data_IF_529192020064
#
_entry.id   IF_529192020064
#
_cell.length_a   1.000
_cell.length_b   1.000
_cell.length_c   1.000
_cell.angle_alpha   90.00
_cell.angle_beta   90.00
_cell.angle_gamma   90.00
#
_symmetry.space_group_name_H-M   'P 1'
#
loop_
_entity.id
_entity.type
_entity.pdbx_description
1 polymer ?
#
# COMPACT_ATOMS: atom_id res chain seq x y z
N UNK A 1 34.56 26.41 21.42
CA UNK A 1 34.19 25.40 20.33
C UNK A 1 32.58 25.30 20.16
N UNK A 2 31.66 25.58 19.61
CA UNK A 2 30.57 25.85 19.22
C UNK A 2 30.26 24.51 18.13
N UNK A 3 29.70 23.61 18.34
CA UNK A 3 29.03 22.64 17.71
C UNK A 3 27.64 23.08 17.19
N UNK A 4 27.64 23.61 16.05
CA UNK A 4 26.85 24.05 15.34
C UNK A 4 26.09 22.95 14.62
N UNK A 5 25.35 21.74 15.14
CA UNK A 5 24.93 20.79 14.78
C UNK A 5 23.58 21.45 13.54
N UNK A 6 23.89 21.13 12.58
CA UNK A 6 22.93 21.33 11.40
C UNK A 6 21.61 20.30 11.56
N UNK A 7 20.55 21.59 11.64
CA UNK A 7 19.01 20.31 12.79
C UNK A 7 18.20 21.08 11.57
N UNK A 8 18.06 21.48 10.29
CA UNK A 8 17.38 21.87 9.67
C UNK A 8 17.69 20.94 8.03
N UNK A 9 16.88 20.07 8.16
CA UNK A 9 16.73 19.57 6.32
C UNK A 9 15.84 18.36 6.83
N UNK A 10 15.17 17.58 7.85
CA UNK A 10 14.52 16.64 7.26
C UNK A 10 12.95 16.95 6.69
N UNK A 11 12.85 17.17 5.42
CA UNK A 11 11.25 17.32 5.33
C UNK A 11 10.42 16.43 5.78
N UNK A 12 9.33 16.67 6.78
CA UNK A 12 8.76 16.23 7.14
C UNK A 12 7.51 15.19 6.12
N UNK A 13 6.24 14.14 6.65
CA UNK A 13 6.12 13.63 5.57
C UNK A 13 4.80 14.52 5.45
N UNK A 14 4.37 15.58 6.00
CA UNK A 14 3.30 16.38 5.72
C UNK A 14 3.72 16.88 4.39
N UNK A 15 4.83 17.58 4.57
CA UNK A 15 6.03 18.84 3.24
C UNK A 15 5.86 18.37 2.42
N UNK A 16 6.16 16.75 1.98
CA UNK A 16 6.53 15.93 1.11
C UNK A 16 5.24 15.60 0.67
N UNK A 17 4.28 15.14 1.25
CA UNK A 17 2.88 14.72 0.73
C UNK A 17 2.30 16.03 0.05
N UNK A 18 2.44 17.19 0.56
CA UNK A 18 1.80 18.47 0.28
C UNK A 18 2.29 18.98 -1.14
N UNK A 19 3.77 18.89 -1.01
CA UNK A 19 4.50 18.69 -2.38
C UNK A 19 4.34 17.88 -3.70
N UNK A 20 3.88 16.79 -3.67
CA UNK A 20 3.77 15.87 -4.00
C UNK A 20 1.77 15.97 -4.53
N UNK A 21 1.17 16.50 -3.74
CA UNK A 21 -0.24 16.58 -4.08
C UNK A 21 -0.06 18.03 -5.26
N UNK A 22 0.36 19.02 -4.37
CA UNK A 22 0.43 20.32 -5.65
C UNK A 22 0.97 20.32 -6.59
N UNK A 23 2.19 19.30 -6.96
CA UNK A 23 2.35 18.99 -8.62
C UNK A 23 1.61 18.51 -8.93
N UNK A 24 1.17 17.00 -8.44
CA UNK A 24 0.18 16.55 -9.08
C UNK A 24 -1.48 17.45 -9.24
N UNK A 25 -1.81 18.16 -8.57
CA UNK A 25 -2.91 19.07 -8.90
C UNK A 25 -2.64 19.97 -10.20
N UNK A 26 -1.40 20.88 -10.06
CA UNK A 26 -1.30 21.25 -11.17
C UNK A 26 -1.05 20.36 -12.53
N UNK A 27 -0.60 19.56 -12.89
CA UNK A 27 -0.63 18.74 -13.65
C UNK A 27 -1.97 18.22 -13.65
N UNK A 28 -2.96 17.82 -12.82
CA UNK A 28 -4.28 17.90 -13.45
C UNK A 28 -5.24 19.09 -13.74
N UNK A 29 -4.37 20.20 -13.75
CA UNK A 29 -5.22 21.31 -14.35
C UNK A 29 -5.58 22.36 -13.05
N UNK A 30 -5.45 22.28 -12.30
CA UNK A 30 -5.97 22.98 -10.90
C UNK A 30 -4.95 24.64 -10.86
N UNK A 31 -5.39 24.97 -10.76
CA UNK A 31 -4.62 26.53 -10.62
C UNK A 31 -4.54 26.69 -9.14
N UNK A 32 -3.91 26.45 -8.25
CA UNK A 32 -3.37 26.69 -7.45
C UNK A 32 -3.17 27.77 -6.94
N UNK A 33 -3.05 28.87 -7.57
CA UNK A 33 -2.31 30.44 -7.06
C UNK A 33 -3.68 30.94 -6.50
N UNK A 34 -2.78 32.22 -5.20
CA UNK A 34 -4.05 32.85 -4.52
C UNK A 34 -5.18 33.28 -5.55
N UNK A 35 -6.42 33.06 -5.04
CA UNK A 35 -7.52 34.12 -5.93
C UNK A 35 -8.21 32.93 -7.07
N UNK A 36 -7.80 32.35 -7.48
CA UNK A 36 -8.15 31.87 -9.17
C UNK A 36 -8.74 30.54 -9.06
N UNK A 37 -9.29 30.52 -7.60
CA UNK A 37 -10.34 29.34 -7.00
C UNK A 37 -10.24 27.90 -7.49
N UNK A 38 -8.82 27.12 -8.08
CA UNK A 38 -8.61 25.75 -8.23
C UNK A 38 -8.85 25.14 -6.71
N UNK A 39 -7.81 25.79 -5.63
CA UNK A 39 -7.83 24.86 -4.27
C UNK A 39 -9.31 25.23 -3.92
N UNK A 40 -10.18 25.77 -4.17
CA UNK A 40 -11.84 25.79 -3.78
C UNK A 40 -12.37 24.61 -4.56
N UNK A 41 -11.82 24.19 -5.81
CA UNK A 41 -12.20 23.03 -6.73
C UNK A 41 -11.45 21.58 -6.15
N UNK A 42 -10.46 21.93 -5.81
CA UNK A 42 -10.27 20.65 -5.56
C UNK A 42 -10.45 20.37 -4.20
N UNK A 43 -10.80 21.39 -3.02
CA UNK A 43 -11.60 20.95 -1.71
C UNK A 43 -13.27 20.07 -2.24
N UNK A 44 -14.06 20.99 -3.22
CA UNK A 44 -14.94 20.47 -3.44
C UNK A 44 -14.52 18.90 -3.94
N UNK A 45 -14.00 18.52 -4.82
CA UNK A 45 -13.91 17.35 -5.60
C UNK A 45 -13.45 16.43 -4.79
N UNK A 46 -12.28 16.85 -3.78
CA UNK A 46 -11.63 15.66 -2.74
C UNK A 46 -12.89 15.16 -1.44
N UNK A 47 -13.47 16.60 -1.57
CA UNK A 47 -14.62 16.26 -0.03
C UNK A 47 -13.82 17.14 0.81
N UNK A 48 -13.01 17.41 0.50
CA UNK A 48 -12.67 18.52 2.36
C UNK A 48 -12.91 19.82 1.95
N UNK A 49 -12.38 20.48 3.41
CA UNK A 49 -12.71 22.32 3.72
C UNK A 49 -11.58 22.49 2.85
N UNK A 50 -11.81 23.92 2.25
CA UNK A 50 -11.03 24.76 1.43
C UNK A 50 -9.45 25.24 2.61
N UNK A 51 -9.87 25.18 3.91
CA UNK A 51 -8.89 25.23 5.06
C UNK A 51 -8.51 24.19 4.77
N UNK A 52 -8.71 22.72 5.00
CA UNK A 52 -7.79 21.38 5.59
C UNK A 52 -6.77 21.38 3.87
N UNK A 53 -7.83 21.60 3.01
CA UNK A 53 -6.35 21.44 1.13
C UNK A 53 -5.38 22.51 1.49
N UNK A 54 -5.81 23.51 1.75
CA UNK A 54 -4.60 24.85 2.27
C UNK A 54 -3.54 24.28 3.08
N UNK A 55 -3.77 23.60 4.33
CA UNK A 55 -2.71 23.41 5.04
C UNK A 55 -2.26 22.20 4.62
N UNK A 56 -3.27 21.09 3.99
CA UNK A 56 -2.42 20.20 3.55
C UNK A 56 -0.84 20.78 2.30
N UNK A 57 -1.69 21.28 1.47
CA UNK A 57 -0.72 21.78 0.38
C UNK A 57 0.25 22.64 1.13
N UNK A 58 0.25 22.93 1.59
CA UNK A 58 1.33 23.91 2.71
C UNK A 58 2.08 22.73 3.15
N UNK A 59 2.06 21.90 3.21
CA UNK A 59 2.68 20.82 4.23
C UNK A 59 2.71 20.54 5.97
N UNK A 60 1.97 21.73 6.24
CA UNK A 60 1.11 22.06 7.77
C UNK A 60 0.57 20.81 8.81
N UNK A 61 -0.72 19.70 7.18
CA UNK A 61 -0.96 18.65 8.01
C UNK A 61 -1.18 17.71 7.29
N UNK A 62 -1.50 16.32 7.16
CA UNK A 62 -1.40 14.96 6.47
C UNK A 62 -3.27 15.11 6.32
N UNK A 63 -3.81 14.44 5.14
CA UNK A 63 -5.53 14.38 5.37
C UNK A 63 -5.49 13.60 6.49
N UNK A 64 -6.57 12.80 6.58
CA UNK A 64 -7.01 11.29 6.88
C UNK A 64 -6.95 10.36 5.87
N UNK A 65 -6.23 9.38 6.89
CA UNK A 65 -5.68 8.20 5.83
C UNK A 65 -7.40 8.01 4.54
N UNK A 66 -8.69 7.79 5.21
CA UNK A 66 -9.72 7.73 4.30
C UNK A 66 -9.95 8.81 3.16
N UNK A 67 -9.06 9.95 3.28
CA UNK A 67 -9.05 10.97 2.15
C UNK A 67 -8.44 10.26 1.08
N UNK A 68 -7.15 9.36 1.32
CA UNK A 68 -5.76 9.51 0.52
C UNK A 68 -6.18 8.65 -1.13
N UNK A 69 -7.03 7.94 -1.22
CA UNK A 69 -7.71 7.08 -2.43
C UNK A 69 -8.69 8.42 -2.62
N UNK A 70 -9.21 9.16 -2.46
CA UNK A 70 -10.51 10.40 -3.04
C UNK A 70 -9.10 11.39 -3.23
N UNK A 71 -7.98 11.71 -2.77
CA UNK A 71 -7.06 12.51 -3.30
C UNK A 71 -6.22 12.30 -4.51
N UNK A 72 -5.90 10.87 -4.32
CA UNK A 72 -4.90 9.95 -5.76
C UNK A 72 -6.05 10.53 -6.85
N UNK A 73 -7.40 9.70 -6.85
CA UNK A 73 -8.75 9.89 -7.93
C UNK A 73 -8.29 11.43 -8.34
N UNK A 74 -8.32 12.03 -7.91
CA UNK A 74 -9.28 13.44 -7.82
C UNK A 74 -7.75 14.08 -9.10
N UNK A 75 -6.37 13.55 -8.23
CA UNK A 75 -5.03 14.11 -9.13
C UNK A 75 -4.48 13.41 -9.75
N UNK A 76 -5.26 12.73 -10.39
CA UNK A 76 -4.26 11.70 -11.38
C UNK A 76 -3.07 10.69 -11.13
N UNK A 77 -3.11 10.48 -9.97
CA UNK A 77 -1.95 10.01 -9.07
C UNK A 77 -1.88 8.39 -8.88
N UNK A 78 -1.34 7.21 -9.22
CA UNK A 78 -1.76 5.93 -8.50
C UNK A 78 -1.47 6.17 -6.98
N UNK A 79 -2.40 5.72 -6.24
CA UNK A 79 -2.59 5.51 -4.24
C UNK A 79 -1.33 5.03 -3.94
N UNK A 80 -0.53 4.13 -4.36
CA UNK A 80 0.74 3.60 -3.98
C UNK A 80 1.54 4.75 -4.28
N UNK A 81 1.85 5.44 -5.55
CA UNK A 81 2.84 5.93 -5.87
C UNK A 81 2.36 7.45 -4.92
N UNK A 82 1.61 8.03 -4.51
CA UNK A 82 1.60 8.74 -3.89
C UNK A 82 1.48 8.80 -2.52
N UNK A 83 1.25 7.55 -1.74
CA UNK A 83 1.71 7.31 -0.15
C UNK A 83 3.15 7.19 -0.11
N UNK A 84 4.03 6.94 -1.42
CA UNK A 84 5.57 6.55 -1.44
C UNK A 84 6.32 7.79 -1.34
N UNK A 85 5.80 8.57 -2.67
CA UNK A 85 6.55 9.68 -2.67
C UNK A 85 6.15 11.07 -1.36
N UNK A 86 5.29 10.82 -0.85
CA UNK A 86 4.52 11.64 0.01
C UNK A 86 5.04 11.00 1.19
N UNK A 87 6.25 9.68 1.15
CA UNK A 87 6.95 9.32 2.61
C UNK A 87 6.12 9.23 3.88
N UNK A 88 4.75 8.23 3.47
CA UNK A 88 3.58 7.99 4.40
C UNK A 88 3.92 6.31 4.64
N UNK A 89 4.18 5.72 3.32
CA UNK A 89 4.50 4.63 3.44
C UNK A 89 6.23 4.45 3.08
N UNK A 90 6.63 3.51 3.56
CA UNK A 90 8.28 3.45 2.49
C UNK A 90 8.36 2.56 1.22
N UNK A 91 9.33 2.57 0.69
CA UNK A 91 9.22 1.58 -0.61
C UNK A 91 9.35 0.40 -0.73
N UNK A 92 9.89 0.12 0.71
CA UNK A 92 10.10 -1.23 1.54
C UNK A 92 9.04 -1.80 2.24
N UNK A 93 8.18 -1.03 2.41
CA UNK A 93 6.98 -1.44 2.94
C UNK A 93 5.62 -1.90 1.92
N UNK A 94 5.99 -0.61 0.93
CA UNK A 94 4.99 -0.90 -0.21
C UNK A 94 5.09 -1.69 -0.86
N UNK A 95 6.25 -2.18 -1.43
CA UNK A 95 6.41 -3.31 -2.23
C UNK A 95 6.45 -4.67 -1.65
N UNK A 96 6.37 -4.94 -0.40
CA UNK A 96 5.79 -5.93 0.45
C UNK A 96 4.14 -6.16 0.47
N UNK A 97 3.90 -5.34 0.54
CA UNK A 97 2.53 -5.01 0.47
C UNK A 97 1.71 -5.50 -0.95
N UNK A 98 2.55 -4.99 -2.07
CA UNK A 98 2.38 -5.48 -3.53
C UNK A 98 2.24 -7.06 -3.77
N UNK A 99 3.68 -7.86 -2.76
CA UNK A 99 3.19 -8.85 -2.37
C UNK A 99 2.55 -9.43 -2.45
N UNK A 100 1.29 -8.90 -1.88
CA UNK A 100 -0.06 -9.30 -1.45
C UNK A 100 -0.80 -10.51 -2.09
N UNK A 101 -0.74 -11.92 -1.57
CA UNK A 101 -0.85 -12.97 -1.50
C UNK A 101 0.01 -13.96 -3.04
N UNK A 102 0.72 -13.66 -2.59
CA UNK A 102 2.08 -15.22 -3.45
C UNK A 102 0.96 -15.93 -4.38
N UNK A 103 0.83 -16.17 -5.29
CA UNK A 103 0.69 -17.27 -6.08
C UNK A 103 1.22 -18.18 -5.58
N UNK A 104 0.07 -18.91 -4.99
CA UNK A 104 -0.12 -20.69 -4.03
C UNK A 104 1.15 -21.01 -4.59
N UNK A 105 2.85 -20.65 -3.26
CA UNK A 105 4.22 -21.10 -3.25
C UNK A 105 4.11 -22.33 -3.57
N UNK A 106 5.10 -23.01 -4.04
CA UNK A 106 4.89 -24.44 -4.21
C UNK A 106 5.73 -24.59 -2.80
N UNK A 107 5.70 -26.26 -2.44
CA UNK A 107 6.09 -26.51 -1.45
C UNK A 107 7.65 -26.20 -1.53
N UNK A 108 8.46 -26.31 -2.80
CA UNK A 108 10.09 -26.33 -3.19
C UNK A 108 10.15 -24.75 -2.95
N UNK A 109 9.30 -23.78 -3.40
CA UNK A 109 9.51 -22.28 -2.55
C UNK A 109 9.79 -21.98 -1.63
N UNK A 110 8.93 -22.70 -0.26
CA UNK A 110 8.43 -22.23 1.08
C UNK A 110 10.18 -23.21 1.67
N UNK A 111 9.98 -24.18 1.34
CA UNK A 111 11.67 -24.65 1.52
C UNK A 111 12.51 -23.72 1.53
N UNK A 112 12.53 -22.98 0.28
CA UNK A 112 13.71 -22.23 -0.20
C UNK A 112 13.69 -21.01 0.73
N UNK A 113 12.68 -20.41 0.94
CA UNK A 113 12.15 -19.10 2.07
C UNK A 113 12.89 -19.33 3.54
N UNK A 114 12.28 -21.13 3.90
CA UNK A 114 12.90 -21.24 5.31
C UNK A 114 14.22 -21.81 5.39
N UNK A 115 14.90 -21.38 4.63
CA UNK A 115 16.88 -21.86 4.41
C UNK A 115 16.66 -23.50 4.54
N UNK A 116 15.68 -24.51 4.55
CA UNK A 116 16.03 -26.08 4.64
C UNK A 116 16.92 -25.78 3.53
N UNK A 117 18.11 -26.17 3.10
CA UNK A 117 18.79 -26.74 2.48
C UNK A 117 19.39 -28.59 2.38
N UNK A 118 19.24 -28.89 3.55
CA UNK A 118 19.68 -30.22 3.30
C UNK A 118 18.57 -31.45 2.58
N UNK A 119 19.46 -31.74 1.81
CA UNK A 119 18.96 -32.83 0.87
C UNK A 119 17.78 -33.95 1.43
N UNK A 120 18.12 -34.61 2.23
CA UNK A 120 17.33 -35.56 2.96
C UNK A 120 16.29 -35.09 3.83
N UNK A 121 16.66 -33.40 3.95
CA UNK A 121 15.22 -32.85 4.76
C UNK A 121 14.07 -32.42 3.88
N UNK A 122 15.09 -31.81 2.91
CA UNK A 122 13.78 -31.56 1.85
C UNK A 122 13.33 -32.41 1.51
N UNK A 123 13.69 -33.39 0.97
CA UNK A 123 13.06 -34.69 -0.07
C UNK A 123 11.54 -35.09 1.29
N UNK A 124 12.28 -35.53 2.61
CA UNK A 124 11.24 -35.89 3.37
C UNK A 124 10.03 -34.95 3.74
N UNK A 125 10.38 -33.09 3.71
CA UNK A 125 9.40 -32.03 4.19
C UNK A 125 8.86 -32.29 2.88
N UNK A 126 8.98 -32.56 1.68
CA UNK A 126 8.52 -32.41 0.17
C UNK A 126 7.33 -33.78 0.19
N UNK A 127 8.07 -34.79 0.28
CA UNK A 127 7.07 -35.77 0.37
C UNK A 127 5.82 -35.56 1.28
N UNK A 128 5.89 -35.17 2.80
CA UNK A 128 5.08 -35.04 3.84
C UNK A 128 3.89 -34.23 3.74
N UNK A 129 4.49 -32.81 3.06
CA UNK A 129 3.34 -32.20 2.32
C UNK A 129 3.04 -31.86 1.05
N UNK A 130 3.44 -32.66 0.00
CA UNK A 130 2.68 -33.84 -0.89
C UNK A 130 0.94 -34.37 -0.27
N UNK A 131 1.56 -35.21 0.76
CA UNK A 131 0.60 -36.34 1.42
C UNK A 131 -0.24 -35.85 2.08
N UNK A 132 -0.37 -34.65 2.84
CA UNK A 132 -0.65 -33.45 3.64
C UNK A 132 -1.87 -32.97 2.76
N UNK A 133 -1.47 -32.49 1.31
CA UNK A 133 -2.31 -31.86 0.75
C UNK A 133 -3.14 -33.04 -0.18
N UNK A 134 -3.18 -34.41 -0.50
CA UNK A 134 -3.74 -35.41 -0.99
C UNK A 134 -5.24 -35.89 -0.05
N UNK A 135 -4.32 -35.61 1.16
CA UNK A 135 -5.21 -35.97 2.55
C UNK A 135 -6.74 -34.95 2.55
N UNK A 136 -6.39 -34.05 2.72
CA UNK A 136 -7.13 -32.66 2.79
C UNK A 136 -8.21 -32.77 1.43
N UNK A 137 -7.77 -33.00 0.56
CA UNK A 137 -8.40 -33.18 -1.02
C UNK A 137 -9.36 -34.09 -0.60
N UNK A 138 -8.85 -35.53 -0.29
CA UNK A 138 -10.12 -36.37 0.05
C UNK A 138 -11.24 -36.31 0.83
N UNK A 139 -10.55 -35.49 2.26
CA UNK A 139 -11.73 -34.93 3.19
C UNK A 139 -12.52 -33.80 2.73
N UNK A 140 -12.27 -33.18 1.85
CA UNK A 140 -13.19 -31.97 1.37
C UNK A 140 -13.94 -32.55 0.57
N UNK A 141 -13.63 -33.62 -0.39
CA UNK A 141 -14.97 -34.64 -1.02
C UNK A 141 -15.79 -35.30 -0.66
N UNK A 142 -15.82 -35.64 0.89
CA UNK A 142 -16.68 -36.84 1.44
C UNK A 142 -17.72 -35.60 2.10
N UNK A 143 -17.69 -34.63 2.39
CA UNK A 143 -18.47 -33.89 3.08
C UNK A 143 -19.46 -32.95 2.19
N UNK A 144 -18.71 -32.90 1.12
CA UNK A 144 -19.68 -32.89 -0.45
C UNK A 144 -20.86 -33.65 -0.95
N UNK A 145 -20.60 -34.79 -0.40
CA UNK A 145 -20.94 -36.03 -1.25
C UNK A 145 -22.63 -36.36 -0.20
N UNK A 146 -22.44 -36.19 0.55
CA UNK A 146 -23.42 -36.40 1.82
C UNK A 146 -24.75 -35.41 1.62
N UNK A 147 -24.89 -34.35 1.40
CA UNK A 147 -25.95 -33.64 0.77
C UNK A 147 -27.31 -33.88 -0.49
N UNK A 148 -27.15 -34.68 -0.82
CA UNK A 148 -27.48 -35.11 -2.05
C UNK A 148 -29.22 -36.46 -1.63
N UNK A 149 -29.16 -37.23 -0.45
CA UNK A 149 -29.47 -38.58 -0.37
C UNK A 149 -30.78 -37.81 0.79
N UNK A 150 -31.61 -36.77 0.96
CA UNK A 150 -32.62 -36.67 1.53
C UNK A 150 -33.88 -35.52 1.35
N UNK A 151 -34.55 -36.13 0.25
CA UNK A 151 -35.81 -35.91 -0.64
C UNK A 151 -36.94 -36.40 -0.40
#
# INVERSE_FOLDING_TARGET
MQLTGDTSDATTPAQRFGAVVHEAAQRAGYDLTPGTGGRLALARETGMSASAVGRMLRGETLPRPSQFQRIAQVVHVDLHELLVRGGIVSEDSANDLGRGVRSPITPEEALDSWGVTHPVIRKFLLATIAQGITLQRESGHESRGGGAAHM
#
